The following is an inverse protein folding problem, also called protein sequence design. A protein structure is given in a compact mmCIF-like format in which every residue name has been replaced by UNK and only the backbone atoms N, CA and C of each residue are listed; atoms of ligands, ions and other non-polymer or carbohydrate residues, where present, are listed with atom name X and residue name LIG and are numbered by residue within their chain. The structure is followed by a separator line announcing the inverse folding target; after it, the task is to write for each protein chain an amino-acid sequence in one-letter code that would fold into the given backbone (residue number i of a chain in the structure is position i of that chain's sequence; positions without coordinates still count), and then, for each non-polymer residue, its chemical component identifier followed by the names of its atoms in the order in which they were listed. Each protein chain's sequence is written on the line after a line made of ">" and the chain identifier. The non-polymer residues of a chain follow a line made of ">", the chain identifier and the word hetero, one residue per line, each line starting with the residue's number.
data_IF_294254286659
#
_entry.id   IF_294254286659
#
_cell.length_a   1.000
_cell.length_b   1.000
_cell.length_c   1.000
_cell.angle_alpha   90.00
_cell.angle_beta   90.00
_cell.angle_gamma   90.00
#
_symmetry.space_group_name_H-M   'P 1'
#
loop_
_entity.id
_entity.type
_entity.pdbx_description
1 polymer ?
#
# COMPACT_ATOMS: atom_id res chain seq x y z
N UNK A 1 9.98 -14.53 -14.22
CA UNK A 1 9.63 -13.31 -14.73
C UNK A 1 8.05 -12.37 -14.98
N UNK A 2 8.17 -11.50 -14.74
CA UNK A 2 6.93 -10.70 -14.23
C UNK A 2 6.45 -10.38 -15.20
N UNK A 3 5.03 -10.68 -15.81
CA UNK A 3 3.97 -9.92 -16.69
C UNK A 3 4.41 -8.70 -17.28
N UNK A 4 4.75 -8.27 -18.00
CA UNK A 4 5.06 -7.06 -18.26
C UNK A 4 3.96 -5.72 -18.51
N UNK A 5 4.55 -4.80 -17.48
CA UNK A 5 3.58 -3.59 -17.20
C UNK A 5 4.13 -2.60 -18.47
N UNK A 6 3.15 -1.74 -19.97
CA UNK A 6 3.72 -0.54 -20.35
C UNK A 6 3.24 0.15 -18.62
N UNK A 7 4.26 0.48 -18.13
CA UNK A 7 4.49 1.77 -17.05
C UNK A 7 3.36 2.84 -16.80
N UNK A 8 2.34 3.28 -18.17
CA UNK A 8 1.92 4.25 -17.95
C UNK A 8 0.66 4.34 -17.65
N UNK A 9 0.26 3.17 -16.80
CA UNK A 9 -0.99 2.78 -16.67
C UNK A 9 -1.14 1.68 -15.47
N UNK A 10 -0.15 1.36 -14.24
CA UNK A 10 -0.88 0.76 -13.40
C UNK A 10 -1.72 0.99 -12.45
N UNK A 11 -2.38 1.88 -12.99
CA UNK A 11 -3.61 3.02 -12.00
C UNK A 11 -5.07 1.69 -11.82
N UNK A 12 -5.24 1.49 -10.95
CA UNK A 12 -6.23 0.91 -10.38
C UNK A 12 -6.48 -0.87 -10.91
N UNK A 13 -5.38 -1.70 -10.63
CA UNK A 13 -5.13 -3.18 -11.11
C UNK A 13 -5.80 -3.92 -9.41
N UNK A 14 -5.87 -3.28 -8.62
CA UNK A 14 -6.41 -4.02 -6.98
C UNK A 14 -7.60 -2.97 -6.68
N UNK A 15 -8.54 -2.79 -7.51
CA UNK A 15 -9.72 -2.41 -7.32
C UNK A 15 -10.20 -3.72 -7.39
N UNK A 16 -11.59 -3.92 -6.51
CA UNK A 16 -12.48 -4.99 -6.43
C UNK A 16 -13.03 -5.26 -8.43
N UNK A 17 -13.15 -4.17 -9.04
CA UNK A 17 -13.85 -4.01 -9.92
C UNK A 17 -13.07 -4.94 -11.31
N UNK A 18 -11.61 -4.60 -11.11
CA UNK A 18 -10.95 -4.87 -12.36
C UNK A 18 -9.77 -5.80 -11.71
N UNK A 19 -9.70 -6.32 -10.55
CA UNK A 19 -9.20 -7.44 -9.98
C UNK A 19 -9.16 -8.97 -10.83
N UNK A 20 -10.09 -9.01 -10.77
CA UNK A 20 -10.99 -10.62 -12.18
C UNK A 20 -10.49 -10.41 -13.05
N UNK A 21 -10.11 -9.45 -14.10
CA UNK A 21 -9.60 -8.77 -15.44
C UNK A 21 -8.09 -8.81 -15.46
N UNK A 22 -7.26 -8.91 -14.15
CA UNK A 22 -5.89 -8.88 -14.25
C UNK A 22 -5.44 -9.75 -13.39
N UNK A 23 -6.24 -11.26 -12.99
CA UNK A 23 -5.64 -11.69 -11.94
C UNK A 23 -4.20 -11.96 -12.24
N UNK A 24 -4.34 -13.03 -13.77
CA UNK A 24 -2.74 -13.59 -13.82
C UNK A 24 -1.48 -12.11 -13.35
N UNK A 25 -1.47 -11.64 -13.85
CA UNK A 25 -0.45 -10.11 -13.46
C UNK A 25 -0.52 -9.93 -12.09
N UNK A 26 -1.37 -9.80 -11.14
CA UNK A 26 -1.78 -9.68 -9.62
C UNK A 26 -1.16 -10.83 -9.29
N UNK A 27 -1.43 -12.10 -9.60
CA UNK A 27 -0.45 -13.54 -9.18
C UNK A 27 0.67 -13.20 -9.31
N UNK A 28 1.59 -13.24 -10.64
CA UNK A 28 3.07 -12.79 -10.87
C UNK A 28 3.49 -12.01 -10.12
N UNK A 29 3.10 -10.84 -9.64
CA UNK A 29 3.67 -10.05 -8.41
C UNK A 29 3.62 -10.35 -7.24
N UNK A 30 2.26 -11.01 -7.28
CA UNK A 30 2.25 -11.79 -5.50
C UNK A 30 3.44 -13.01 -5.32
N UNK A 31 3.37 -13.50 -6.35
CA UNK A 31 4.71 -14.44 -6.38
C UNK A 31 5.82 -13.82 -6.54
N UNK A 32 6.00 -12.96 -6.84
CA UNK A 32 7.70 -12.53 -6.88
C UNK A 32 7.86 -11.91 -5.66
N UNK A 33 6.85 -11.30 -4.66
CA UNK A 33 6.96 -11.01 -3.41
C UNK A 33 6.90 -12.08 -2.60
N UNK A 34 7.24 -13.11 -2.37
CA UNK A 34 6.99 -14.21 -1.93
C UNK A 34 5.74 -14.59 -1.13
N UNK A 35 5.06 -14.20 -1.58
CA UNK A 35 3.33 -14.30 -0.78
C UNK A 35 3.06 -15.39 -0.51
N UNK A 36 2.32 -15.59 0.94
CA UNK A 36 2.24 -16.49 1.26
C UNK A 36 1.25 -17.49 0.31
N UNK A 37 1.02 -19.31 0.39
CA UNK A 37 0.52 -19.78 0.34
C UNK A 37 -1.20 -19.32 0.30
N UNK A 38 -1.68 -19.18 1.65
CA UNK A 38 -2.95 -18.92 1.75
C UNK A 38 -3.15 -17.48 0.87
N UNK A 39 -2.64 -16.89 0.61
CA UNK A 39 -3.23 -15.71 0.16
C UNK A 39 -2.95 -15.90 -1.54
N UNK A 40 -1.98 -17.07 -2.24
CA UNK A 40 -2.46 -17.50 -3.27
C UNK A 40 -3.00 -18.37 -3.97
N UNK A 41 -3.73 -18.95 -2.78
CA UNK A 41 -5.22 -20.13 -2.83
C UNK A 41 -6.37 -19.28 -2.80
N UNK A 42 -6.24 -18.18 -1.92
CA UNK A 42 -7.35 -16.73 -2.24
C UNK A 42 -7.66 -16.26 -3.89
N UNK A 43 -6.54 -15.83 -4.08
CA UNK A 43 -6.36 -15.26 -5.42
C UNK A 43 -6.52 -15.78 -6.37
N UNK A 44 -6.65 -17.36 -6.53
CA UNK A 44 -7.02 -18.81 -7.10
C UNK A 44 -8.43 -18.64 -7.35
N UNK A 45 -8.88 -18.31 -6.10
CA UNK A 45 -10.73 -18.08 -5.59
C UNK A 45 -11.40 -17.00 -6.39
N UNK A 46 -10.36 -15.89 -6.68
CA UNK A 46 -11.32 -14.17 -6.89
C UNK A 46 -11.47 -14.83 -8.67
N UNK A 47 -11.23 -15.44 -9.61
CA UNK A 47 -11.66 -15.19 -10.86
C UNK A 47 -12.81 -16.21 -10.49
N UNK A 48 -13.25 -17.15 -10.04
CA UNK A 48 -14.68 -17.95 -9.69
C UNK A 48 -15.28 -17.20 -8.86
N UNK A 49 -15.04 -16.57 -7.86
CA UNK A 49 -16.01 -15.61 -7.21
C UNK A 49 -16.64 -14.24 -7.83
N UNK A 50 -15.92 -13.78 -9.00
CA UNK A 50 -15.54 -12.63 -10.02
C UNK A 50 -16.89 -12.95 -11.08
N UNK A 51 -16.99 -14.28 -11.25
CA UNK A 51 -17.85 -14.48 -12.49
C UNK A 51 -19.12 -15.08 -11.48
N UNK A 52 -19.35 -15.30 -10.59
CA UNK A 52 -20.50 -15.81 -9.67
C UNK A 52 -20.92 -14.35 -9.39
N UNK A 53 -19.95 -13.12 -9.29
CA UNK A 53 -20.74 -11.85 -8.71
C UNK A 53 -21.72 -11.28 -9.98
N UNK A 54 -20.76 -11.57 -11.17
CA UNK A 54 -21.29 -11.32 -12.22
C UNK A 54 -23.14 -11.78 -12.87
N UNK A 55 -22.74 -13.17 -12.82
CA UNK A 55 -24.03 -13.90 -13.21
C UNK A 55 -25.06 -13.91 -11.82
N UNK A 56 -25.19 -13.40 -10.21
CA UNK A 56 -25.75 -13.19 -9.64
C UNK A 56 -26.43 -11.85 -9.68
N UNK A 57 -25.74 -10.82 -10.26
CA UNK A 57 -25.79 -9.38 -10.99
C UNK A 57 -26.67 -9.48 -11.93
N UNK A 58 -26.52 -10.36 -12.96
CA UNK A 58 -27.63 -10.50 -14.13
C UNK A 58 -28.94 -10.58 -13.63
N UNK A 59 -28.99 -12.28 -13.28
CA UNK A 59 -29.99 -13.14 -12.07
C UNK A 59 -30.57 -11.79 -11.75
N UNK A 60 -30.35 -11.40 -10.49
CA UNK A 60 -31.03 -10.18 -9.97
C UNK A 60 -31.78 -9.27 -10.45
N UNK A 61 -31.11 -8.43 -11.81
CA UNK A 61 -31.53 -8.00 -12.40
C UNK A 61 -32.61 -8.28 -13.25
N UNK A 62 -32.49 -9.51 -14.25
CA UNK A 62 -33.53 -9.95 -14.80
C UNK A 62 -34.61 -10.72 -14.13
N UNK A 63 -34.93 -10.79 -12.64
CA UNK A 63 -35.81 -11.45 -11.65
C UNK A 63 -36.74 -9.65 -11.59
N UNK A 64 -35.66 -8.59 -11.24
CA UNK A 64 -36.26 -7.55 -10.47
C UNK A 64 -37.06 -7.05 -12.22
N UNK A 65 -36.40 -7.18 -13.28
CA UNK A 65 -37.20 -6.49 -14.59
C UNK A 65 -38.74 -7.58 -14.80
N UNK A 66 -38.19 -8.67 -14.79
CA UNK A 66 -39.69 -9.53 -14.67
C UNK A 66 -40.63 -9.73 -13.93
N UNK A 67 -40.44 -9.14 -12.52
CA UNK A 67 -41.49 -8.90 -11.87
C UNK A 67 -41.77 -7.53 -11.75
N UNK A 68 -41.31 -6.58 -12.80
CA UNK A 68 -41.77 -5.30 -13.18
C UNK A 68 -42.96 -5.41 -13.98
N UNK A 69 -42.72 -6.32 -14.95
CA UNK A 69 -43.51 -6.60 -16.13
C UNK A 69 -44.79 -7.57 -15.99
N UNK A 70 -44.60 -8.23 -14.32
CA UNK A 70 -45.59 -9.26 -14.19
C UNK A 70 -46.80 -8.40 -13.20
N UNK A 71 -46.01 -7.45 -12.63
CA UNK A 71 -46.55 -6.33 -11.67
C UNK A 71 -47.71 -5.53 -12.36
N UNK A 72 -47.08 -5.15 -13.60
CA UNK A 72 -48.03 -4.14 -14.78
C UNK A 72 -49.33 -5.10 -15.26
N UNK A 73 -48.74 -6.57 -15.59
CA UNK A 73 -49.47 -7.40 -16.19
C UNK A 73 -51.29 -7.72 -15.11
N UNK A 74 -50.55 -7.81 -13.78
CA UNK A 74 -51.93 -7.94 -12.86
C UNK A 74 -52.29 -6.70 -12.74
N UNK A 75 -51.93 -5.66 -12.72
CA UNK A 75 -52.63 -4.17 -12.68
C UNK A 75 -53.59 -4.32 -13.72
N UNK A 76 -53.54 -4.96 -15.06
CA UNK A 76 -54.17 -4.85 -15.90
C UNK A 76 -55.43 -5.61 -15.93
N UNK A 77 -54.91 -7.26 -15.69
CA UNK A 77 -55.89 -8.08 -15.39
C UNK A 77 -56.94 -7.96 -14.42
N UNK A 78 -56.54 -7.28 -13.14
CA UNK A 78 -57.10 -6.95 -12.03
C UNK A 78 -58.38 -5.61 -12.87
N UNK A 79 -58.08 -4.97 -13.66
CA UNK A 79 -58.59 -4.01 -13.57
C UNK A 79 -59.78 -4.61 -15.25
N UNK A 80 -59.42 -5.52 -15.87
CA UNK A 80 -60.23 -6.68 -16.84
C UNK A 80 -61.20 -7.17 -15.96
N UNK A 81 -61.27 -7.66 -14.87
CA UNK A 81 -61.53 -8.25 -14.17
C UNK A 81 -61.96 -9.77 -14.02
N UNK A 82 -60.45 -10.20 -14.21
CA UNK A 82 -60.05 -11.14 -14.61
C UNK A 82 -59.33 -12.11 -13.48
N UNK A 83 -59.87 -12.15 -12.77
CA UNK A 83 -59.45 -12.96 -11.69
C UNK A 83 -58.46 -13.79 -11.09
N UNK A 84 -59.01 -14.90 -12.15
CA UNK A 84 -57.94 -16.21 -12.27
C UNK A 84 -56.53 -16.11 -13.07
N UNK A 85 -56.67 -14.87 -13.76
CA UNK A 85 -55.67 -14.95 -14.39
C UNK A 85 -54.79 -13.86 -13.84
N UNK A 86 -55.40 -12.74 -12.89
CA UNK A 86 -54.58 -11.77 -12.24
C UNK A 86 -54.06 -12.68 -10.81
N UNK A 87 -54.80 -14.26 -10.03
CA UNK A 87 -54.26 -14.65 -9.26
C UNK A 87 -53.33 -15.54 -9.73
N UNK A 88 -52.88 -15.83 -11.05
CA UNK A 88 -51.91 -16.54 -11.61
C UNK A 88 -50.54 -15.58 -11.59
N UNK A 89 -50.67 -14.30 -12.32
CA UNK A 89 -49.65 -13.32 -12.70
C UNK A 89 -48.92 -12.62 -11.04
N UNK A 90 -49.84 -12.35 -10.56
CA UNK A 90 -49.61 -12.17 -8.95
C UNK A 90 -48.53 -13.71 -8.16
N UNK A 91 -48.76 -14.60 -8.84
CA UNK A 91 -47.75 -15.49 -7.97
C UNK A 91 -46.79 -15.62 -8.53
N UNK A 92 -46.67 -15.37 -10.07
CA UNK A 92 -45.32 -15.27 -10.61
C UNK A 92 -44.36 -14.00 -10.24
N UNK A 93 -45.01 -12.97 -10.23
CA UNK A 93 -44.50 -12.31 -9.89
C UNK A 93 -44.17 -12.06 -8.28
N UNK A 94 -44.71 -12.72 -7.41
CA UNK A 94 -44.20 -13.26 -5.68
C UNK A 94 -42.63 -14.34 -6.00
N UNK A 95 -42.55 -15.15 -7.42
CA UNK A 95 -41.53 -15.98 -7.15
C UNK A 95 -40.51 -15.02 -7.56
N UNK A 96 -40.73 -14.19 -9.09
CA UNK A 96 -39.38 -13.58 -8.92
C UNK A 96 -39.20 -12.34 -8.15
N UNK A 97 -39.78 -11.98 -7.21
CA UNK A 97 -39.40 -10.96 -5.58
C UNK A 97 -38.69 -12.44 -5.30
N UNK A 98 -38.72 -13.18 -5.23
CA UNK A 98 -38.07 -14.39 -3.83
C UNK A 98 -36.77 -14.41 -4.87
N UNK A 99 -36.76 -15.24 -5.99
CA UNK A 99 -35.48 -15.36 -7.03
C UNK A 99 -34.59 -14.17 -6.75
N UNK A 100 -35.26 -12.78 -7.10
CA UNK A 100 -34.16 -11.78 -7.10
C UNK A 100 -33.65 -11.31 -5.40
N UNK A 101 -34.70 -11.65 -4.33
CA UNK A 101 -33.76 -11.76 -2.86
C UNK A 101 -32.68 -12.48 -2.86
N UNK A 102 -33.28 -13.91 -3.05
CA UNK A 102 -32.32 -14.78 -3.37
C UNK A 102 -30.91 -14.32 -3.58
N UNK A 103 -30.57 -14.00 -5.24
CA UNK A 103 -29.53 -13.29 -5.89
C UNK A 103 -28.78 -12.79 -5.01
N UNK A 104 -29.63 -11.66 -4.40
CA UNK A 104 -29.23 -10.52 -3.42
C UNK A 104 -28.02 -10.72 -2.31
N UNK A 105 -28.92 -12.11 -2.00
CA UNK A 105 -28.31 -12.39 -0.44
C UNK A 105 -27.00 -13.33 -0.70
N UNK A 106 -27.14 -13.70 -1.93
CA UNK A 106 -25.87 -14.69 -2.39
C UNK A 106 -24.71 -13.53 -2.65
N UNK A 107 -25.65 -12.80 -3.50
CA UNK A 107 -24.65 -11.26 -3.88
C UNK A 107 -23.26 -11.15 -2.97
N UNK A 108 -24.41 -10.45 -1.75
CA UNK A 108 -23.86 -10.25 -0.63
C UNK A 108 -22.57 -11.26 -0.06
N UNK A 109 -22.95 -12.17 0.19
CA UNK A 109 -21.93 -13.62 0.28
C UNK A 109 -20.42 -13.35 -0.02
N UNK A 110 -21.13 -13.36 -1.61
CA UNK A 110 -19.43 -13.14 -2.48
C UNK A 110 -18.88 -11.70 -2.58
N UNK A 111 -19.91 -10.64 -2.61
CA UNK A 111 -19.01 -9.36 -2.08
C UNK A 111 -18.41 -9.62 -0.81
N UNK A 112 -18.90 -9.87 0.39
CA UNK A 112 -18.16 -10.48 1.79
C UNK A 112 -16.81 -10.96 1.40
N UNK A 113 -16.67 -11.89 0.76
CA UNK A 113 -15.46 -12.81 0.42
C UNK A 113 -14.43 -12.13 -0.02
N UNK A 114 -14.92 -11.61 -1.22
CA UNK A 114 -13.94 -10.51 -2.20
C UNK A 114 -13.58 -9.61 -1.31
N UNK A 115 -14.22 -8.92 -0.87
CA UNK A 115 -13.79 -7.60 0.13
C UNK A 115 -13.35 -8.13 1.54
N UNK A 116 -12.94 -9.23 1.88
CA UNK A 116 -12.08 -10.07 2.76
C UNK A 116 -10.60 -9.99 2.49
N UNK A 117 -10.61 -10.79 0.93
CA UNK A 117 -9.32 -11.27 -0.18
C UNK A 117 -8.64 -9.49 -0.57
N UNK A 118 -9.33 -8.77 -1.08
CA UNK A 118 -8.89 -7.38 -1.64
C UNK A 118 -7.90 -6.70 -0.51
N UNK A 119 -8.05 -6.55 0.65
CA UNK A 119 -7.19 -5.26 1.48
C UNK A 119 -5.83 -6.13 1.42
N UNK A 120 -5.88 -7.89 1.14
CA UNK A 120 -4.76 -8.65 1.51
C UNK A 120 -3.52 -8.21 0.28
N UNK A 121 -4.23 -8.13 -0.90
CA UNK A 121 -3.51 -8.25 -2.12
C UNK A 121 -2.33 -6.71 -1.87
N UNK A 122 -1.04 -7.31 -1.82
CA UNK A 122 -0.01 -6.08 -1.69
C UNK A 122 -0.14 -5.24 -3.16
N UNK A 123 0.65 -4.41 -3.43
CA UNK A 123 0.85 -3.17 -4.45
C UNK A 123 1.55 -4.32 -5.43
N UNK A 124 1.73 -3.48 -6.61
CA UNK A 124 2.38 -4.13 -8.08
C UNK A 124 3.44 -3.60 -7.99
N UNK A 125 4.51 -4.16 -8.22
CA UNK A 125 6.00 -3.49 -8.18
C UNK A 125 6.04 -2.88 -9.40
N UNK A 126 6.90 -2.25 -9.64
CA UNK A 126 7.41 -1.70 -10.78
C UNK A 126 8.73 -2.47 -11.67
N UNK A 127 8.36 -2.50 -12.90
CA UNK A 127 9.51 -3.75 -13.62
C UNK A 127 10.93 -3.11 -13.50
N UNK A 128 11.33 -1.67 -12.70
CA UNK A 128 12.40 -1.86 -11.84
C UNK A 128 13.04 -2.59 -10.88
N UNK A 129 12.06 -3.04 -10.44
CA UNK A 129 12.34 -3.62 -8.82
C UNK A 129 13.45 -5.00 -9.39
N UNK A 130 14.27 -5.30 -8.89
CA UNK A 130 14.98 -6.76 -9.10
C UNK A 130 13.95 -8.30 -8.31
N UNK A 131 14.41 -9.26 -9.52
CA UNK A 131 13.87 -10.28 -8.41
C UNK A 131 14.25 -10.83 -7.85
N UNK A 132 13.99 -11.25 -6.66
CA UNK A 132 14.93 -11.44 -5.45
C UNK A 132 13.68 -12.15 -4.51
N UNK A 133 14.28 -12.95 -3.31
CA UNK A 133 13.47 -13.76 -2.36
C UNK A 133 13.52 -12.76 -1.18
N UNK A 134 14.77 -12.31 -0.49
CA UNK A 134 15.07 -11.91 0.59
C UNK A 134 15.87 -10.27 0.31
N UNK A 135 16.39 -9.86 1.59
CA UNK A 135 17.34 -8.59 1.56
C UNK A 135 18.89 -9.14 1.09
N UNK A 136 19.23 -9.94 1.02
CA UNK A 136 20.30 -10.64 0.15
C UNK A 136 20.29 -10.51 -1.16
N UNK A 137 19.11 -10.49 -1.91
CA UNK A 137 19.06 -10.15 -3.23
C UNK A 137 18.94 -9.31 -3.88
N UNK A 138 18.82 -7.78 -2.73
CA UNK A 138 19.01 -6.33 -2.68
C UNK A 138 20.17 -5.78 -3.89
N UNK A 139 20.02 -5.04 -4.70
CA UNK A 139 21.03 -4.15 -5.70
C UNK A 139 21.50 -3.20 -5.22
N UNK A 140 22.65 -2.96 -4.90
CA UNK A 140 23.18 -1.75 -4.27
C UNK A 140 23.59 -0.81 -5.98
N UNK A 141 23.17 -0.01 -5.75
CA UNK A 141 23.04 1.26 -6.91
C UNK A 141 24.02 2.23 -6.73
N UNK A 142 24.42 2.73 -5.65
CA UNK A 142 25.52 3.85 -5.26
C UNK A 142 26.10 3.65 -4.10
N UNK A 143 27.41 4.46 -4.19
CA UNK A 143 28.48 4.55 -2.95
C UNK A 143 28.02 6.34 -3.19
N UNK A 144 28.46 6.76 -1.73
CA UNK A 144 28.57 8.09 -1.18
C UNK A 144 29.52 7.86 0.11
N UNK A 145 30.06 8.63 0.24
CA UNK A 145 31.69 9.18 1.05
C UNK A 145 33.12 8.08 0.99
N UNK A 146 34.29 8.07 1.45
CA UNK A 146 35.17 7.21 1.59
C UNK A 146 34.92 6.47 2.91
N UNK A 147 34.57 5.23 2.92
CA UNK A 147 34.47 4.43 3.73
C UNK A 147 36.06 3.99 4.71
N UNK A 148 36.96 4.05 3.63
CA UNK A 148 38.45 3.96 3.84
C UNK A 148 38.77 4.95 4.39
N UNK A 149 38.57 6.20 4.17
CA UNK A 149 39.16 7.40 4.56
C UNK A 149 38.52 7.93 5.73
N UNK A 150 37.59 6.87 5.94
CA UNK A 150 36.82 6.96 7.89
C UNK A 150 37.78 5.97 8.40
N UNK A 151 38.56 6.86 9.59
CA UNK A 151 39.67 5.83 10.28
C UNK A 151 38.65 4.65 10.64
N UNK A 152 39.97 3.62 10.57
CA UNK A 152 39.28 2.14 10.80
C UNK A 152 39.67 2.30 12.21
N UNK A 153 40.06 3.30 12.88
CA UNK A 153 39.84 3.77 14.20
C UNK A 153 40.16 5.20 14.33
N UNK A 154 38.75 5.86 14.69
CA UNK A 154 38.56 7.26 14.45
C UNK A 154 40.14 7.98 15.71
N UNK A 155 40.83 9.03 15.26
CA UNK A 155 41.85 9.05 15.73
C UNK A 155 41.73 9.97 17.36
N UNK A 156 41.53 9.25 18.17
CA UNK A 156 40.71 9.32 19.55
C UNK A 156 41.73 8.90 20.06
N UNK A 157 42.34 9.91 21.23
CA UNK A 157 43.33 10.02 22.21
C UNK A 157 43.84 8.12 22.91
N UNK A 158 45.18 7.75 22.87
CA UNK A 158 44.94 6.56 23.29
C UNK A 158 44.22 5.96 24.36
N UNK A 159 43.42 4.86 23.97
CA UNK A 159 42.67 4.10 25.32
C UNK A 159 41.23 4.65 24.56
N UNK A 160 40.75 5.01 23.84
CA UNK A 160 39.13 5.03 23.32
C UNK A 160 38.56 3.96 22.35
N UNK A 161 37.73 3.09 23.22
CA UNK A 161 37.48 2.26 22.00
C UNK A 161 35.40 2.88 22.04
N UNK A 162 35.55 2.45 20.28
CA UNK A 162 33.91 2.99 20.36
C UNK A 162 33.04 2.42 20.51
N UNK A 163 32.17 3.02 21.06
CA UNK A 163 31.27 2.91 22.19
C UNK A 163 30.30 2.16 20.79
N UNK A 164 29.06 1.69 21.68
CA UNK A 164 27.55 1.90 20.21
C UNK A 164 26.99 2.79 20.79
N UNK A 165 26.01 3.00 19.92
CA UNK A 165 25.29 4.14 20.13
C UNK A 165 24.43 4.53 21.35
N UNK A 166 24.36 3.45 21.41
CA UNK A 166 23.49 3.81 23.11
C UNK A 166 24.33 4.01 24.35
N UNK A 167 25.72 3.01 24.44
CA UNK A 167 27.06 3.96 24.93
C UNK A 167 27.17 5.38 24.98
N UNK A 168 26.88 5.69 23.26
CA UNK A 168 26.85 6.85 23.73
C UNK A 168 25.75 7.64 23.75
N UNK A 169 24.64 7.60 23.92
CA UNK A 169 23.50 8.79 24.06
C UNK A 169 23.44 8.50 25.83
N UNK A 170 23.96 6.90 26.41
CA UNK A 170 24.32 7.45 27.85
C UNK A 170 24.86 8.38 28.08
N UNK A 171 26.32 8.23 27.53
CA UNK A 171 27.36 8.93 27.90
C UNK A 171 26.99 10.41 28.01
N UNK A 172 25.99 11.22 26.72
CA UNK A 172 25.79 12.72 26.70
C UNK A 172 24.86 12.55 27.09
N UNK A 173 24.08 12.04 28.00
CA UNK A 173 23.16 12.21 29.31
C UNK A 173 21.66 12.43 28.59
N UNK A 174 21.24 11.74 26.98
CA UNK A 174 20.40 12.13 26.53
C UNK A 174 19.53 10.96 26.97
N UNK A 175 19.46 9.96 27.64
CA UNK A 175 18.64 8.79 27.51
C UNK A 175 18.37 8.89 29.20
N UNK A 176 17.07 8.09 29.43
CA UNK A 176 16.08 8.00 30.77
C UNK A 176 14.93 7.52 30.28
N UNK A 177 14.81 6.36 30.16
CA UNK A 177 14.01 4.95 30.04
C UNK A 177 12.77 4.90 30.86
N UNK A 178 12.59 5.36 32.30
CA UNK A 178 11.36 5.65 33.08
C UNK A 178 10.59 6.21 33.27
N UNK A 179 10.85 7.20 32.15
CA UNK A 179 10.02 8.95 31.73
C UNK A 179 9.53 8.54 31.04
N UNK A 180 9.36 8.00 30.01
CA UNK A 180 8.33 7.70 28.54
C UNK A 180 7.20 7.20 28.64
N UNK A 181 7.09 5.90 29.47
CA UNK A 181 5.64 5.68 29.45
C UNK A 181 4.52 6.22 30.45
N UNK A 182 4.87 7.36 30.75
CA UNK A 182 3.94 8.29 31.94
C UNK A 182 3.09 9.52 30.62
N UNK A 183 3.39 9.55 29.43
CA UNK A 183 3.11 10.89 28.83
C UNK A 183 1.38 10.87 28.14
N UNK A 184 1.38 9.96 26.67
CA UNK A 184 0.91 10.52 25.56
C UNK A 184 -0.81 10.09 25.19
N UNK A 185 -1.35 10.49 25.56
CA UNK A 185 -3.10 10.50 25.19
C UNK A 185 -3.24 11.42 23.70
N UNK A 186 -4.43 11.43 23.64
CA UNK A 186 -4.82 11.77 22.00
C UNK A 186 -5.51 12.98 21.67
N UNK A 187 -5.30 12.85 20.07
CA UNK A 187 -6.23 14.15 19.28
C UNK A 187 -5.43 14.19 18.21
N UNK A 188 -5.75 13.50 16.75
CA UNK A 188 -5.27 14.32 15.58
C UNK A 188 -5.98 15.50 14.92
N UNK A 189 -5.32 15.47 13.63
CA UNK A 189 -5.50 17.00 12.62
C UNK A 189 -4.83 16.76 11.59
N UNK A 190 -5.48 17.28 10.67
CA UNK A 190 -5.42 16.93 8.94
C UNK A 190 -4.63 18.11 8.60
N UNK A 191 -3.73 17.96 7.17
CA UNK A 191 -2.78 18.76 6.79
C UNK A 191 -2.84 18.31 5.01
N UNK A 192 -2.42 20.06 4.15
CA UNK A 192 -2.25 19.74 2.93
C UNK A 192 -0.88 20.37 2.45
N UNK A 193 0.06 19.35 1.10
CA UNK A 193 1.28 19.84 1.07
C UNK A 193 2.13 18.97 0.62
N UNK A 194 3.36 19.44 0.09
CA UNK A 194 4.94 18.45 0.61
C UNK A 194 5.30 18.51 2.42
N UNK A 195 5.49 17.24 2.86
CA UNK A 195 5.06 17.17 4.47
C UNK A 195 6.69 17.00 4.73
N UNK A 196 7.04 17.51 5.71
CA UNK A 196 7.83 17.02 6.71
C UNK A 196 7.57 17.25 8.22
N UNK A 197 6.95 16.25 8.94
CA UNK A 197 7.05 16.12 10.28
C UNK A 197 8.05 15.36 11.05
N UNK A 198 8.10 15.63 11.98
CA UNK A 198 9.07 15.51 12.87
C UNK A 198 7.99 13.91 14.25
N UNK A 199 8.35 13.03 14.21
CA UNK A 199 7.01 12.28 15.27
C UNK A 199 7.72 10.94 15.77
N UNK A 200 7.29 10.92 17.33
CA UNK A 200 7.50 9.62 17.97
C UNK A 200 6.71 8.61 17.01
N UNK A 201 7.17 7.38 16.77
CA UNK A 201 7.12 6.26 15.73
C UNK A 201 7.05 5.22 17.50
N UNK A 202 6.12 4.46 16.88
CA UNK A 202 5.67 3.39 17.83
C UNK A 202 5.86 1.77 17.15
N UNK A 203 6.15 0.73 17.53
CA UNK A 203 6.61 -0.35 16.48
C UNK A 203 6.43 -1.49 17.70
N UNK A 204 5.64 -2.38 17.30
CA UNK A 204 5.67 -3.65 18.54
C UNK A 204 6.68 -4.59 18.02
N UNK A 205 7.18 -4.46 16.80
CA UNK A 205 8.13 -5.14 17.04
C UNK A 205 7.96 -6.64 16.56
N UNK A 206 7.15 -7.07 16.59
CA UNK A 206 6.60 -8.67 16.24
C UNK A 206 7.20 -9.56 15.08
N UNK A 207 8.05 -9.87 15.59
CA UNK A 207 8.68 -11.10 14.45
C UNK A 207 10.24 -10.83 14.43
N UNK A 208 11.03 -9.92 15.31
CA UNK A 208 12.52 -9.79 15.41
C UNK A 208 12.92 -10.32 16.67
N UNK A 209 12.48 -11.34 17.53
CA UNK A 209 13.03 -11.50 18.66
C UNK A 209 14.17 -12.26 18.44
N UNK A 210 15.07 -11.78 19.70
CA UNK A 210 16.61 -11.47 19.43
C UNK A 210 17.23 -10.99 18.36
N UNK A 211 16.48 -9.94 17.21
CA UNK A 211 17.32 -9.39 16.29
C UNK A 211 17.91 -7.74 16.87
N UNK A 212 18.88 -7.59 16.35
CA UNK A 212 19.12 -5.69 16.98
C UNK A 212 19.10 -5.41 18.65
N UNK A 213 18.96 -6.52 19.73
CA UNK A 213 18.10 -6.10 21.18
C UNK A 213 19.00 -5.26 21.93
N UNK A 214 20.74 -4.76 20.48
CA UNK A 214 21.84 -3.98 21.70
C UNK A 214 21.37 -2.63 21.17
N UNK A 215 21.23 -1.47 21.78
CA UNK A 215 21.21 -0.24 21.73
C UNK A 215 19.82 0.47 21.39
N UNK A 216 19.78 1.56 20.45
CA UNK A 216 18.63 1.99 19.80
C UNK A 216 18.56 1.74 18.21
N UNK A 217 18.99 0.81 17.52
CA UNK A 217 18.87 0.61 16.16
C UNK A 217 17.65 0.10 15.88
N UNK A 218 16.77 -0.99 16.94
CA UNK A 218 15.43 -1.55 17.10
C UNK A 218 15.21 -1.63 18.11
N UNK A 219 14.19 -0.47 18.13
CA UNK A 219 13.45 0.08 19.39
C UNK A 219 11.68 0.07 19.36
N UNK A 220 10.78 -0.22 20.54
CA UNK A 220 9.53 -0.03 20.03
C UNK A 220 9.16 1.71 20.03
N UNK A 221 10.18 2.32 20.02
CA UNK A 221 10.12 4.20 20.35
C UNK A 221 11.19 4.40 19.70
N UNK A 222 10.77 5.40 18.59
CA UNK A 222 12.14 5.84 18.01
C UNK A 222 11.41 7.41 17.18
N UNK A 223 12.30 8.33 17.32
CA UNK A 223 12.05 9.63 16.93
C UNK A 223 12.20 9.86 15.11
N UNK A 224 11.61 10.13 14.27
CA UNK A 224 11.48 10.10 12.98
C UNK A 224 11.23 11.72 12.14
N UNK A 225 11.97 12.17 11.48
CA UNK A 225 11.67 13.47 10.43
C UNK A 225 11.28 12.12 9.05
N UNK A 226 9.73 12.48 8.83
CA UNK A 226 9.38 11.78 7.75
C UNK A 226 9.08 12.65 6.74
N UNK A 227 9.35 12.41 5.34
CA UNK A 227 9.28 13.16 4.50
C UNK A 227 8.11 12.49 3.71
N UNK A 228 6.61 13.03 3.03
CA UNK A 228 5.40 12.51 2.57
C UNK A 228 5.54 13.27 1.35
N UNK A 229 5.60 12.18 0.04
CA UNK A 229 4.97 13.78 -1.43
C UNK A 229 3.92 12.90 -1.14
N UNK A 230 2.59 14.16 -2.30
CA UNK A 230 1.29 14.26 -2.57
C UNK A 230 1.75 14.55 -3.90
N UNK A 231 1.80 13.61 -5.08
CA UNK A 231 2.08 13.88 -6.54
C UNK A 231 1.26 13.40 -7.52
N UNK A 232 1.35 13.80 -8.40
CA UNK A 232 0.23 13.48 -9.66
C UNK A 232 0.94 12.18 -10.20
N UNK A 233 0.07 11.52 -10.94
CA UNK A 233 0.93 10.01 -11.41
C UNK A 233 2.17 10.13 -12.44
N UNK A 234 1.79 10.72 -12.95
CA UNK A 234 2.93 11.71 -14.17
C UNK A 234 4.36 11.82 -13.54
N UNK A 235 3.74 12.66 -12.16
CA UNK A 235 5.15 13.25 -10.97
C UNK A 235 5.67 12.33 -10.29
N UNK A 236 5.11 11.29 -10.31
CA UNK A 236 4.98 9.95 -9.35
C UNK A 236 6.77 9.77 -9.48
N UNK A 237 7.11 8.88 -10.40
CA UNK A 237 8.64 8.76 -10.92
C UNK A 237 9.55 9.85 -10.34
N UNK A 238 9.78 10.76 -10.65
CA UNK A 238 10.57 11.94 -10.75
C UNK A 238 10.68 12.48 -9.77
N UNK A 239 9.14 13.21 -8.88
CA UNK A 239 9.01 13.18 -7.39
C UNK A 239 10.15 12.10 -6.40
N UNK A 240 9.47 10.64 -6.58
CA UNK A 240 10.47 9.70 -5.51
C UNK A 240 11.77 9.76 -5.63
N UNK A 241 12.63 10.14 -6.78
CA UNK A 241 14.28 10.41 -7.20
C UNK A 241 14.23 11.40 -6.47
N UNK A 242 13.73 12.92 -6.05
CA UNK A 242 13.94 13.57 -5.75
C UNK A 242 13.72 13.61 -4.25
N UNK A 243 12.59 12.17 -3.69
CA UNK A 243 12.56 12.16 -2.25
C UNK A 243 14.07 11.68 -1.78
N UNK A 244 14.30 10.61 -2.69
CA UNK A 244 15.62 9.85 -2.16
C UNK A 244 16.63 10.98 -2.58
N UNK A 245 16.91 11.94 -3.50
CA UNK A 245 17.67 12.91 -3.04
C UNK A 245 18.11 13.87 -2.18
N UNK A 246 16.64 14.00 -1.43
CA UNK A 246 16.57 14.44 -0.03
C UNK A 246 16.91 14.01 1.20
N UNK A 247 16.40 13.07 1.16
CA UNK A 247 16.93 11.74 2.04
C UNK A 247 18.32 11.78 2.05
N UNK A 248 19.19 11.08 1.05
CA UNK A 248 20.82 11.63 0.52
C UNK A 248 21.30 12.95 0.97
N UNK A 249 21.21 13.74 0.57
CA UNK A 249 21.26 15.38 0.81
C UNK A 249 21.34 15.28 2.69
N UNK A 250 20.75 14.74 3.50
CA UNK A 250 20.73 14.85 4.98
C UNK A 250 21.90 14.11 5.14
N UNK A 251 22.30 12.98 4.88
CA UNK A 251 23.51 12.23 4.93
C UNK A 251 24.52 12.57 4.79
N UNK A 252 24.79 13.43 3.28
CA UNK A 252 26.24 14.24 2.86
C UNK A 252 26.23 15.43 3.93
N UNK A 253 25.18 16.17 4.23
CA UNK A 253 25.45 17.06 4.89
C UNK A 253 26.20 16.90 6.29
N UNK A 254 25.80 15.53 7.07
CA UNK A 254 26.39 15.18 8.23
C UNK A 254 27.77 14.37 8.17
N UNK A 255 28.31 14.34 6.75
CA UNK A 255 29.35 13.57 6.33
C UNK A 255 29.49 11.89 6.71
N UNK A 256 28.10 11.76 6.78
CA UNK A 256 28.18 9.83 7.14
C UNK A 256 28.22 8.97 5.41
N UNK A 257 29.09 8.23 5.41
CA UNK A 257 29.24 7.63 4.39
C UNK A 257 27.42 6.26 4.08
N UNK A 258 27.18 6.08 2.78
CA UNK A 258 26.42 5.73 2.77
C UNK A 258 26.46 4.72 1.70
N UNK A 259 25.21 4.03 1.36
CA UNK A 259 24.73 2.92 -0.18
C UNK A 259 23.29 3.30 -0.34
N UNK A 260 23.04 3.51 -1.78
CA UNK A 260 21.92 3.85 -1.74
C UNK A 260 21.50 1.75 -2.28
N UNK A 261 20.18 1.22 -2.10
CA UNK A 261 19.85 0.00 -2.11
C UNK A 261 18.42 -0.15 -2.67
N UNK A 262 18.31 -0.54 -4.06
CA UNK A 262 17.56 -0.56 -4.79
C UNK A 262 16.60 -2.03 -4.15
N UNK A 263 15.65 -2.46 -3.42
CA UNK A 263 15.14 -3.51 -2.83
C UNK A 263 14.71 -4.59 -3.51
N UNK A 264 14.70 -5.76 -4.10
CA UNK A 264 14.25 -6.53 -4.77
C UNK A 264 12.68 -7.05 -4.42
N UNK A 265 12.09 -7.68 -5.54
CA UNK A 265 10.95 -8.22 -5.02
C UNK A 265 10.12 -8.89 -3.39
N UNK A 266 10.92 -9.37 -3.27
CA UNK A 266 10.72 -10.21 -2.15
C UNK A 266 10.75 -8.89 -0.87
N UNK A 267 11.64 -8.41 -0.25
CA UNK A 267 12.10 -7.45 0.30
C UNK A 267 11.12 -5.69 0.12
N UNK A 268 10.59 -5.52 -0.67
CA UNK A 268 9.36 -4.68 -1.68
C UNK A 268 8.61 -4.51 -0.42
N UNK A 269 8.77 -3.60 0.75
CA UNK A 269 7.12 -3.91 1.36
C UNK A 269 5.60 -3.45 1.02
N UNK A 270 4.57 -3.80 1.59
CA UNK A 270 3.32 -4.57 0.94
C UNK A 270 2.59 -3.35 0.09
N UNK A 271 3.05 -1.97 0.39
CA UNK A 271 2.53 -0.70 -0.14
C UNK A 271 2.98 -0.20 -1.17
N UNK A 272 4.70 -0.79 -1.41
CA UNK A 272 5.73 0.18 -2.26
C UNK A 272 5.84 -0.67 -3.35
N UNK A 273 5.86 0.13 -4.56
CA UNK A 273 5.57 -0.41 -5.93
C UNK A 273 7.41 -0.04 -6.37
N UNK A 274 8.21 0.67 -5.76
CA UNK A 274 9.83 0.82 -5.99
C UNK A 274 9.93 1.40 -4.57
N UNK A 275 11.55 0.73 -4.36
CA UNK A 275 11.61 1.47 -2.82
C UNK A 275 13.41 1.38 -3.37
N UNK A 276 13.80 2.49 -2.87
CA UNK A 276 15.69 2.58 -2.16
C UNK A 276 15.58 2.70 -0.83
N UNK A 277 16.60 1.82 -0.35
CA UNK A 277 16.84 2.02 1.31
C UNK A 277 18.33 2.60 0.68
N UNK A 278 18.25 3.94 2.16
CA UNK A 278 20.07 4.23 1.91
C UNK A 278 20.31 3.42 3.73
N UNK A 279 21.30 2.34 3.37
CA UNK A 279 21.92 2.16 4.72
C UNK A 279 23.57 3.29 4.59
N UNK A 280 23.58 4.04 5.73
CA UNK A 280 24.70 4.36 6.61
C UNK A 280 25.77 3.35 6.99
N UNK A 281 26.92 3.51 6.93
CA UNK A 281 28.08 2.58 7.49
C UNK A 281 28.39 2.97 8.78
N UNK A 282 27.98 1.72 9.57
CA UNK A 282 28.54 1.99 11.37
C UNK A 282 29.50 0.87 11.61
N UNK A 283 30.62 1.76 11.79
CA UNK A 283 32.04 1.10 12.13
C UNK A 283 31.99 -0.01 13.33
N UNK A 284 31.12 0.44 14.32
CA UNK A 284 31.46 -0.54 15.45
C UNK A 284 30.62 -2.24 15.37
N UNK A 285 30.18 -1.94 14.13
CA UNK A 285 29.70 -3.32 13.67
C UNK A 285 30.50 -3.75 12.28
N UNK A 286 31.29 -2.54 11.86
CA UNK A 286 31.44 -3.29 10.27
C UNK A 286 30.85 -3.25 9.02
N UNK A 287 29.82 -2.54 9.38
CA UNK A 287 28.88 -3.36 8.15
C UNK A 287 27.75 -2.08 7.95
N UNK A 288 26.84 -1.69 7.09
CA UNK A 288 26.23 -1.00 6.44
C UNK A 288 24.80 -1.38 6.81
N UNK A 289 24.08 -0.36 7.42
CA UNK A 289 22.64 -0.54 8.05
C UNK A 289 21.77 0.14 7.27
N UNK A 290 20.17 -0.25 7.63
CA UNK A 290 19.44 0.81 7.19
C UNK A 290 19.48 1.69 8.01
N UNK A 291 18.87 3.29 7.16
CA UNK A 291 19.00 4.44 7.99
C UNK A 291 17.49 5.30 7.25
N UNK A 292 17.76 4.29 6.03
CA UNK A 292 16.10 5.07 5.49
C UNK A 292 15.82 4.28 4.83
N UNK A 293 14.25 4.31 3.94
CA UNK A 293 13.35 3.56 3.18
C UNK A 293 13.04 4.65 2.00
N UNK A 294 13.30 4.99 1.47
CA UNK A 294 12.17 5.40 0.24
C UNK A 294 11.57 5.27 -0.94
N UNK A 295 10.44 4.99 -0.66
CA UNK A 295 8.95 4.28 -0.93
C UNK A 295 8.38 5.24 -1.96
N UNK A 296 7.76 4.96 -3.45
CA UNK A 296 6.61 5.49 -4.44
C UNK A 296 5.72 3.99 -4.08
N UNK A 297 4.19 4.88 -3.84
CA UNK A 297 3.40 3.81 -3.32
C UNK A 297 2.18 3.86 -5.12
N UNK A 298 2.40 4.34 -6.12
CA UNK A 298 1.39 4.78 -6.68
C UNK A 298 0.21 5.05 -5.89
N UNK A 299 -0.82 4.50 -6.77
CA UNK A 299 -2.25 4.78 -6.23
C UNK A 299 -2.70 3.58 -4.86
N UNK A 300 -1.88 3.18 -4.61
CA UNK A 300 -2.24 2.22 -3.65
C UNK A 300 -2.93 2.39 -2.60
N UNK A 301 -2.41 3.48 -2.06
CA UNK A 301 -2.36 4.19 -0.98
C UNK A 301 -3.99 5.19 -0.83
N UNK A 302 -3.64 5.94 -1.87
CA UNK A 302 -4.72 6.97 -2.24
C UNK A 302 -6.31 5.95 -2.43
N UNK A 303 -6.15 5.12 -3.46
CA UNK A 303 -7.16 4.21 -3.21
C UNK A 303 -8.06 3.87 -1.84
N UNK A 304 -7.01 3.25 -1.16
CA UNK A 304 -7.37 2.64 0.04
C UNK A 304 -8.40 3.90 1.22
N UNK A 305 -7.54 5.31 0.88
CA UNK A 305 -7.99 6.08 1.62
C UNK A 305 -9.44 6.82 1.20
N UNK A 306 -9.85 6.71 0.08
CA UNK A 306 -10.60 7.04 -0.90
C UNK A 306 -10.32 8.68 -1.46
N UNK A 307 -9.16 8.49 -1.46
CA UNK A 307 -8.44 9.94 -2.18
C UNK A 307 -8.54 9.67 -3.57
N UNK A 308 -9.51 10.73 -4.18
CA UNK A 308 -9.75 11.21 -5.59
C UNK A 308 -9.22 12.60 -5.81
N UNK A 309 -8.41 13.13 -7.41
CA UNK A 309 -8.78 14.33 -7.29
C UNK A 309 -9.88 14.87 -7.65
N UNK A 310 -9.56 16.29 -7.03
CA UNK A 310 -10.95 16.98 -7.35
C UNK A 310 -10.55 17.69 -8.88
N UNK A 311 -11.32 17.74 -9.62
CA UNK A 311 -11.38 18.02 -10.85
C UNK A 311 -11.21 19.35 -10.68
N UNK A 312 -10.19 20.47 -11.48
CA UNK A 312 -9.09 21.21 -11.43
C UNK A 312 -10.41 22.17 -11.11
N UNK A 313 -10.01 23.32 -9.94
CA UNK A 313 -10.68 24.71 -9.83
C UNK A 313 -10.74 25.34 -10.92
N UNK A 314 -10.55 25.34 -11.74
CA UNK A 314 -10.15 26.04 -13.36
C UNK A 314 -11.15 25.67 -14.45
N UNK A 315 -12.92 25.46 -14.21
CA UNK A 315 -13.60 25.11 -15.12
C UNK A 315 -15.19 25.35 -14.88
N UNK A 316 -15.76 27.20 -15.40
CA UNK A 316 -17.04 27.01 -15.92
C UNK A 316 -17.86 25.91 -16.16
N UNK A 317 -19.24 26.04 -15.91
CA UNK A 317 -20.26 24.25 -15.63
C UNK A 317 -20.74 24.68 -16.74
N UNK A 318 -20.18 24.00 -17.94
CA UNK A 318 -20.68 23.53 -19.25
C UNK A 318 -21.20 22.09 -19.89
N UNK A 319 -21.90 21.33 -19.51
CA UNK A 319 -22.19 19.83 -19.81
C UNK A 319 -20.81 18.96 -20.39
N UNK A 320 -21.00 17.83 -19.35
CA UNK A 320 -20.39 16.66 -19.88
C UNK A 320 -20.46 16.43 -21.02
N UNK A 321 -19.46 15.35 -22.07
CA UNK A 321 -19.38 14.06 -22.16
C UNK A 321 -18.06 13.22 -21.53
N UNK A 322 -18.82 12.31 -20.56
CA UNK A 322 -17.68 11.21 -20.47
C UNK A 322 -16.39 10.77 -20.71
N UNK A 323 -15.61 11.70 -20.20
CA UNK A 323 -13.87 10.57 -19.97
C UNK A 323 -13.05 11.37 -18.64
N UNK A 324 -13.37 11.00 -17.71
CA UNK A 324 -12.24 11.73 -16.59
C UNK A 324 -11.48 11.57 -16.58
N UNK A 325 -9.97 12.43 -16.64
CA UNK A 325 -8.74 11.90 -16.79
C UNK A 325 -8.17 11.59 -15.19
N UNK A 326 -8.08 10.58 -14.89
CA UNK A 326 -7.35 9.98 -13.79
C UNK A 326 -6.17 10.35 -13.45
N UNK A 327 -6.26 11.53 -12.23
CA UNK A 327 -4.83 12.01 -11.66
C UNK A 327 -5.13 11.49 -10.02
N UNK A 328 -4.74 10.25 -10.15
CA UNK A 328 -4.58 9.75 -8.90
C UNK A 328 -3.28 10.16 -8.41
N UNK A 329 -4.12 10.84 -6.59
CA UNK A 329 -2.85 10.97 -5.75
C UNK A 329 -1.79 9.92 -5.34
N UNK A 330 -0.08 9.86 -5.76
CA UNK A 330 0.81 9.10 -5.27
C UNK A 330 1.38 9.81 -3.99
N UNK A 331 1.19 8.52 -2.76
CA UNK A 331 1.84 9.13 -1.66
C UNK A 331 3.32 8.34 -1.65
N UNK A 332 4.02 9.13 -1.57
CA UNK A 332 5.80 8.59 -1.24
C UNK A 332 6.18 8.75 0.34
N UNK A 333 6.62 7.59 0.90
CA UNK A 333 6.84 7.67 2.12
C UNK A 333 8.88 7.18 2.42
N UNK A 334 9.60 8.65 2.83
CA UNK A 334 10.45 8.46 3.21
C UNK A 334 10.86 8.28 4.73
N UNK A 335 11.02 6.83 5.44
CA UNK A 335 11.17 6.08 6.57
C UNK A 335 12.27 6.04 6.89
N UNK A 336 12.99 7.13 7.75
CA UNK A 336 14.40 6.93 8.31
C UNK A 336 14.19 6.37 9.60
N UNK A 337 15.07 5.36 9.46
CA UNK A 337 14.99 3.82 10.38
C UNK A 337 16.07 3.47 10.33
N UNK A 338 16.38 3.27 11.35
CA UNK A 338 17.55 2.06 11.48
C UNK A 338 16.36 0.36 11.69
N UNK A 339 16.36 -0.35 10.83
CA UNK A 339 16.01 -1.53 11.30
C UNK A 339 17.19 -2.52 11.53
#
# INVERSE_FOLDING_TARGET
>A
MRKGTELEDTCGYSNPATIGKNLDLITSHCISRSASPSLLASLSSISTLASTRVSLIQDRDTSLSLRKSLSSEVGAAMKSGDKDLGSRLKAESSRAGEKASEASLKLEEVDKIIDGITPNIPNLLSDLVPEGSSEDDNVVVSHWGDVSSLPSKLGWPEGFEPLWHDDVAANLGGWESERAVKMSGARFAAMSGDYVSLTNCYRAEAGSYGRDTRGLVRTHQFSKVELVKITSPSQSSSEHLALVEDAEGCLRMLGLPYRKVLLCAGDTGFGASLCYDLEVWLPGQGAYREISSCSNTGDFQSRRMGISPAASLTATPTMLPARRPNIRLVAMHCVATSR
#
